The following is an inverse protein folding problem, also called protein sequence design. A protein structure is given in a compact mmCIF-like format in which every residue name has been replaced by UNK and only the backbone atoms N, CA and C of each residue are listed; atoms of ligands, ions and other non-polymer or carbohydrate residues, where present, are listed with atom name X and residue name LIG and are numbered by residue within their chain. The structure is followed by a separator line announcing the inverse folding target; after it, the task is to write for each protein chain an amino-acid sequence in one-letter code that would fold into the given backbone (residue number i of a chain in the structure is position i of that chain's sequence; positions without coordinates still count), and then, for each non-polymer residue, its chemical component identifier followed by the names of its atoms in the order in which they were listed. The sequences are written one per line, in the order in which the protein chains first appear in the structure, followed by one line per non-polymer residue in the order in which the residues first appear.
data_IF_765272516176
#
_entry.id   IF_765272516176
#
_cell.length_a   1.000
_cell.length_b   1.000
_cell.length_c   1.000
_cell.angle_alpha   90.00
_cell.angle_beta   90.00
_cell.angle_gamma   90.00
#
_symmetry.space_group_name_H-M   'P 1'
#
loop_
_entity.id
_entity.type
_entity.pdbx_description
1 polymer ?
#
# COMPACT_ATOMS: atom_id res chain seq x y z
N UNK A 1 -23.76 10.92 0.56
CA UNK A 1 -21.77 11.46 -0.19
C UNK A 1 -20.72 10.89 -0.19
N UNK A 2 -20.11 10.88 -1.07
CA UNK A 2 -18.87 10.05 -1.66
C UNK A 2 -17.82 10.11 -0.65
N UNK A 3 -17.41 8.69 -0.07
CA UNK A 3 -16.50 8.68 0.74
C UNK A 3 -14.97 9.22 -0.09
N UNK A 4 -14.00 9.59 0.49
CA UNK A 4 -12.44 9.95 0.27
C UNK A 4 -12.05 8.43 0.08
N UNK A 5 -11.23 8.84 -1.08
CA UNK A 5 -10.61 7.86 -1.36
C UNK A 5 -9.08 7.94 -0.72
N UNK A 6 -8.32 6.47 -0.38
CA UNK A 6 -7.02 6.51 0.57
C UNK A 6 -6.18 5.72 -0.84
N UNK A 7 -5.41 6.29 -1.10
CA UNK A 7 -4.70 5.06 -2.45
C UNK A 7 -3.52 4.73 -1.34
N UNK A 8 -3.15 3.50 -0.98
CA UNK A 8 -1.83 2.59 -0.85
C UNK A 8 -1.37 2.33 -1.51
N UNK A 9 -0.76 2.74 -2.30
CA UNK A 9 1.18 2.41 -3.25
C UNK A 9 2.27 1.74 -2.61
N UNK A 10 2.17 0.49 -3.27
CA UNK A 10 3.27 -0.30 -2.00
C UNK A 10 4.17 -1.22 -3.04
N UNK A 11 5.15 -2.06 -2.88
CA UNK A 11 5.55 -3.43 -3.49
C UNK A 11 5.68 -4.01 -2.28
N UNK A 12 5.28 -5.25 -2.85
CA UNK A 12 5.82 -6.31 -1.91
C UNK A 12 7.24 -6.77 -1.73
N UNK A 13 8.08 -6.36 -2.70
CA UNK A 13 9.87 -5.92 -2.71
C UNK A 13 10.67 -5.23 -2.16
N UNK A 14 9.15 -4.23 -1.45
CA UNK A 14 10.21 -2.87 -0.56
C UNK A 14 10.31 -2.92 0.57
N UNK A 15 11.24 -2.52 1.33
CA UNK A 15 11.30 -3.45 2.61
C UNK A 15 10.97 -2.23 3.49
N UNK A 16 10.35 -1.08 3.16
CA UNK A 16 10.26 -0.24 3.84
C UNK A 16 8.21 -0.47 4.23
N UNK A 17 8.05 -0.51 3.15
CA UNK A 17 6.79 -1.41 2.66
C UNK A 17 5.88 -2.32 3.59
N UNK A 18 7.35 -3.57 3.70
CA UNK A 18 7.21 -4.90 4.70
C UNK A 18 6.97 -4.11 6.30
N UNK A 19 7.86 -2.74 6.22
CA UNK A 19 7.89 -2.18 8.20
C UNK A 19 6.97 -1.83 8.30
N UNK A 20 6.06 -1.00 7.36
CA UNK A 20 5.04 0.03 7.34
C UNK A 20 3.76 -0.88 7.59
N UNK A 21 3.87 -2.26 7.45
CA UNK A 21 2.40 -3.38 7.00
C UNK A 21 1.37 -2.81 8.75
N UNK A 22 2.08 -2.84 9.74
CA UNK A 22 1.60 -2.79 11.29
C UNK A 22 0.80 -1.55 11.24
N UNK A 23 1.66 -0.30 10.73
CA UNK A 23 0.72 1.12 10.63
C UNK A 23 -0.27 0.99 9.76
N UNK A 24 -0.29 0.66 8.39
CA UNK A 24 -1.44 0.44 7.42
C UNK A 24 -2.79 -0.43 7.96
N UNK A 25 -2.48 -1.25 8.94
CA UNK A 25 -3.28 -1.97 9.43
C UNK A 25 -3.88 -1.33 10.84
N UNK A 26 -3.34 -0.06 11.43
CA UNK A 26 -4.02 0.57 12.16
C UNK A 26 -4.68 1.64 11.05
N UNK A 27 -4.46 2.34 10.47
CA UNK A 27 -5.23 3.46 9.70
C UNK A 27 -6.03 2.76 8.96
N UNK A 28 -6.21 1.38 8.55
CA UNK A 28 -7.42 1.06 7.64
C UNK A 28 -8.83 0.41 8.50
N UNK A 29 -8.23 0.01 10.03
CA UNK A 29 -8.98 -0.15 11.10
C UNK A 29 -9.41 1.08 11.93
N UNK A 30 -8.76 2.17 11.80
CA UNK A 30 -9.32 3.56 12.30
C UNK A 30 -10.02 4.21 11.71
N UNK A 31 -10.03 3.98 10.13
CA UNK A 31 -10.98 4.84 9.05
C UNK A 31 -11.51 3.46 8.38
N UNK A 32 -12.15 2.72 9.16
CA UNK A 32 -13.11 2.12 8.47
C UNK A 32 -14.34 2.41 8.22
N UNK A 33 -15.42 1.74 6.71
CA UNK A 33 -16.38 2.73 7.46
C UNK A 33 -16.52 4.27 7.03
N UNK A 34 -14.98 5.11 6.79
CA UNK A 34 -15.29 6.28 7.13
C UNK A 34 -14.49 6.72 5.57
N UNK A 35 -13.54 6.10 5.01
CA UNK A 35 -12.54 5.62 3.94
C UNK A 35 -13.10 4.88 2.93
N UNK A 36 -12.88 4.94 1.74
CA UNK A 36 -12.51 3.93 0.56
C UNK A 36 -11.15 3.70 0.72
N UNK A 37 -10.70 2.09 0.56
CA UNK A 37 -9.30 2.25 0.40
C UNK A 37 -8.94 1.27 -1.12
N UNK A 38 -7.81 1.79 -1.71
CA UNK A 38 -7.20 0.84 -2.60
C UNK A 38 -6.22 1.16 -2.78
N UNK A 39 -5.65 -0.53 -3.24
CA UNK A 39 -4.08 -0.96 -3.25
C UNK A 39 -3.45 -0.71 -4.50
N UNK A 40 -2.40 -0.01 -4.89
CA UNK A 40 -2.21 -0.19 -5.79
C UNK A 40 -0.92 -0.81 -6.18
N UNK A 41 0.02 -1.56 -7.09
CA UNK A 41 1.31 -1.82 -7.07
C UNK A 41 1.86 -0.14 -7.61
N UNK A 42 3.26 -0.38 -7.42
CA UNK A 42 4.22 1.30 -7.06
C UNK A 42 5.14 0.23 -8.13
N UNK A 43 5.40 -0.60 -8.38
CA UNK A 43 6.83 -1.40 -9.56
C UNK A 43 8.08 -0.79 -9.13
N UNK A 44 8.65 -1.37 -8.22
CA UNK A 44 9.64 -1.05 -7.11
C UNK A 44 10.69 -1.06 -8.37
N UNK A 45 11.07 -1.81 -9.20
CA UNK A 45 12.16 -2.54 -10.39
C UNK A 45 11.35 -2.96 -11.40
N UNK A 46 11.52 -2.51 -12.64
CA UNK A 46 11.35 -3.27 -14.03
C UNK A 46 11.95 -5.11 -13.87
N UNK A 47 11.04 -5.74 -15.05
CA UNK A 47 11.69 -6.96 -14.79
C UNK A 47 13.04 -6.75 -15.64
N UNK A 48 13.80 -7.81 -15.29
CA UNK A 48 14.81 -8.29 -15.72
C UNK A 48 15.81 -9.43 -15.18
N UNK A 49 16.51 -9.82 -16.50
CA UNK A 49 17.67 -11.05 -16.39
C UNK A 49 18.77 -10.92 -15.63
N UNK A 50 19.31 -9.51 -14.72
CA UNK A 50 20.59 -9.32 -14.37
C UNK A 50 19.96 -10.22 -12.99
N UNK A 51 21.23 -10.13 -12.46
CA UNK A 51 21.04 -10.58 -10.77
C UNK A 51 20.73 -9.72 -10.05
N UNK A 52 19.34 -9.77 -8.76
CA UNK A 52 19.50 -8.79 -7.69
C UNK A 52 20.47 -8.70 -6.82
#
# INVERSE_FOLDING_TARGET
MSKPTLYYIHDPMCSWCYAFRESWQKITKHFAGQLEFVRLLGGLAPDSDEPM
#
